data_IF_905509319902
#
_entry.id   IF_905509319902
#
_cell.length_a   1.000
_cell.length_b   1.000
_cell.length_c   1.000
_cell.angle_alpha   90.00
_cell.angle_beta   90.00
_cell.angle_gamma   90.00
#
_symmetry.space_group_name_H-M   'P 1'
#
loop_
_entity.id
_entity.type
_entity.pdbx_description
1 polymer ?
#
# COMPACT_ATOMS: atom_id res chain seq x y z
N UNK A 1 -2.91 -90.31 37.63
CA UNK A 1 -1.63 -89.72 37.65
C UNK A 1 -2.05 -88.20 37.20
N UNK A 2 -1.55 -87.27 37.35
CA UNK A 2 -1.58 -85.93 37.02
C UNK A 2 -2.19 -85.27 35.99
N UNK A 3 -2.40 -84.57 36.20
CA UNK A 3 -2.81 -82.69 36.58
C UNK A 3 -2.93 -82.28 35.21
N UNK A 4 -3.93 -81.79 34.39
CA UNK A 4 -4.37 -80.52 33.86
C UNK A 4 -3.44 -79.25 34.46
N UNK A 5 -3.15 -78.52 33.70
CA UNK A 5 -2.12 -76.68 34.13
C UNK A 5 -2.96 -76.20 32.91
N UNK A 6 -4.04 -75.55 33.25
CA UNK A 6 -4.59 -74.25 32.31
C UNK A 6 -3.42 -73.22 32.30
N UNK A 7 -4.12 -71.79 31.63
CA UNK A 7 -3.34 -71.15 30.92
C UNK A 7 -4.06 -70.19 31.25
N UNK A 8 -3.48 -69.38 32.71
CA UNK A 8 -4.09 -68.22 33.56
C UNK A 8 -2.42 -67.60 33.95
N UNK A 9 -2.32 -65.56 33.29
CA UNK A 9 -1.39 -65.21 33.75
C UNK A 9 -0.97 -64.36 32.53
N UNK A 10 -1.57 -64.04 31.65
CA UNK A 10 -0.77 -63.15 30.59
C UNK A 10 -2.11 -61.11 30.39
N UNK A 11 -2.70 -61.55 32.09
CA UNK A 11 -3.34 -60.32 31.86
C UNK A 11 -3.27 -59.09 32.80
N UNK A 12 -1.84 -59.46 33.57
CA UNK A 12 -1.80 -58.71 34.85
C UNK A 12 -0.53 -58.25 34.90
N UNK A 13 0.01 -57.28 33.85
CA UNK A 13 1.07 -56.36 33.43
C UNK A 13 0.57 -55.37 32.96
N UNK A 14 -0.67 -55.14 32.64
CA UNK A 14 -1.19 -53.74 31.72
C UNK A 14 -2.08 -53.49 32.83
N UNK A 15 -2.15 -53.05 33.75
CA UNK A 15 -2.76 -53.08 34.93
C UNK A 15 -1.66 -51.59 36.11
N UNK A 16 -0.16 -51.01 35.69
CA UNK A 16 0.48 -50.61 36.63
C UNK A 16 1.10 -49.86 36.07
N UNK A 17 0.69 -48.92 34.57
CA UNK A 17 1.03 -48.11 34.81
C UNK A 17 0.20 -46.64 34.07
N UNK A 18 -0.92 -46.96 34.52
CA UNK A 18 -2.18 -46.36 34.11
C UNK A 18 -2.92 -45.52 35.22
N UNK A 19 -1.81 -45.36 36.56
CA UNK A 19 -2.38 -44.75 38.16
C UNK A 19 -1.29 -43.66 38.56
N UNK A 20 -0.40 -43.32 38.15
CA UNK A 20 0.45 -42.41 38.48
C UNK A 20 0.67 -41.06 37.59
N UNK A 21 -0.28 -40.68 37.39
CA UNK A 21 -0.37 -39.01 36.58
C UNK A 21 -1.91 -38.10 36.54
N UNK A 22 -2.46 -38.27 38.06
CA UNK A 22 -3.56 -37.25 37.85
C UNK A 22 -3.18 -36.36 38.74
N UNK A 23 -2.67 -35.36 38.07
CA UNK A 23 -1.81 -34.18 38.87
C UNK A 23 -0.72 -32.72 38.20
N UNK A 24 -0.42 -33.04 37.04
CA UNK A 24 -0.62 -31.57 36.48
C UNK A 24 -0.98 -31.60 35.02
N UNK A 25 -2.20 -31.02 35.31
CA UNK A 25 -2.60 -29.87 34.16
C UNK A 25 -4.10 -29.08 33.76
N UNK A 26 -4.16 -28.50 35.38
CA UNK A 26 -5.23 -27.13 35.66
C UNK A 26 -4.39 -26.05 34.94
N UNK A 27 -4.56 -26.20 33.79
CA UNK A 27 -4.29 -24.90 32.91
C UNK A 27 -5.48 -24.02 32.85
N UNK A 28 -5.93 -23.06 33.16
CA UNK A 28 -6.97 -22.40 32.62
C UNK A 28 -6.98 -22.51 31.34
N UNK A 29 -7.90 -22.86 30.79
CA UNK A 29 -8.60 -22.66 29.36
C UNK A 29 -9.05 -21.32 29.22
N UNK A 30 -8.46 -20.48 28.83
CA UNK A 30 -8.63 -18.89 29.04
C UNK A 30 -9.10 -18.93 27.42
N UNK A 31 -10.28 -19.42 27.34
CA UNK A 31 -11.18 -18.89 26.26
C UNK A 31 -10.96 -17.87 25.07
N UNK A 32 -10.02 -17.86 24.75
CA UNK A 32 -9.63 -16.38 23.33
C UNK A 32 -11.14 -16.09 22.80
N UNK A 33 -11.26 -15.41 23.07
CA UNK A 33 -12.81 -14.77 22.35
C UNK A 33 -12.09 -14.27 21.38
N UNK A 34 -12.96 -14.75 20.05
CA UNK A 34 -12.63 -14.53 18.90
C UNK A 34 -12.53 -12.94 18.63
N UNK A 35 -11.22 -12.68 18.46
CA UNK A 35 -10.79 -11.34 18.07
C UNK A 35 -11.50 -10.91 17.16
N UNK A 36 -12.82 -9.79 16.94
CA UNK A 36 -13.47 -9.35 16.43
C UNK A 36 -12.67 -8.29 15.66
N UNK A 37 -11.73 -8.54 14.79
CA UNK A 37 -10.95 -7.74 13.65
C UNK A 37 -11.71 -6.55 13.78
N UNK A 38 -11.70 -5.40 14.24
CA UNK A 38 -12.67 -4.13 14.09
C UNK A 38 -11.99 -3.92 12.44
N UNK A 39 -12.77 -3.91 11.28
CA UNK A 39 -12.38 -3.37 10.52
C UNK A 39 -11.96 -2.34 10.39
N UNK A 40 -10.58 -2.02 9.81
CA UNK A 40 -9.88 -0.97 9.71
C UNK A 40 -9.93 0.05 8.93
N UNK A 41 -10.33 1.16 9.47
CA UNK A 41 -10.59 2.47 8.89
C UNK A 41 -10.10 3.41 8.08
N UNK A 42 -8.33 2.86 8.24
CA UNK A 42 -7.30 3.24 7.53
C UNK A 42 -6.67 2.93 6.23
N UNK A 43 -6.64 3.64 5.38
CA UNK A 43 -6.26 3.27 4.07
C UNK A 43 -4.27 3.37 3.65
N UNK A 44 -4.34 2.42 3.49
CA UNK A 44 -2.86 2.35 3.93
C UNK A 44 -2.29 2.85 1.74
N UNK A 45 -1.23 3.62 1.56
CA UNK A 45 -1.15 3.85 0.57
C UNK A 45 0.44 3.57 0.53
N UNK A 46 1.04 3.49 -0.72
CA UNK A 46 2.83 2.73 -1.29
C UNK A 46 2.68 3.13 -2.49
N UNK A 47 3.83 4.18 -2.44
CA UNK A 47 4.73 4.36 -3.86
C UNK A 47 5.32 3.64 -3.71
N UNK A 48 6.11 2.90 -5.18
CA UNK A 48 7.18 2.01 -5.31
C UNK A 48 7.74 2.78 -6.79
N UNK A 49 8.59 3.18 -6.48
CA UNK A 49 9.25 4.02 -7.57
C UNK A 49 10.62 3.54 -7.67
N UNK A 50 10.95 3.39 -9.22
CA UNK A 50 12.16 2.41 -10.18
C UNK A 50 13.39 4.01 -10.29
N UNK A 51 14.67 3.77 -9.27
CA UNK A 51 15.39 4.20 -9.14
C UNK A 51 16.91 3.50 -9.92
N UNK A 52 16.74 2.98 -10.89
CA UNK A 52 17.44 2.46 -11.93
C UNK A 52 18.17 3.23 -13.01
N UNK A 53 18.91 3.61 -13.66
CA UNK A 53 19.60 4.42 -14.58
C UNK A 53 19.00 4.57 -15.73
N UNK A 54 18.34 3.53 -16.07
CA UNK A 54 16.89 4.07 -17.04
C UNK A 54 16.01 5.12 -16.80
N UNK A 55 15.76 5.56 -15.48
CA UNK A 55 15.28 6.27 -14.50
C UNK A 55 15.72 7.74 -14.57
N UNK A 56 16.45 7.72 -14.46
CA UNK A 56 17.55 8.95 -14.49
C UNK A 56 16.78 10.29 -15.02
N UNK A 57 16.86 10.03 -16.68
CA UNK A 57 16.20 10.89 -17.43
C UNK A 57 14.65 11.59 -17.58
N UNK A 58 14.02 10.32 -16.51
CA UNK A 58 12.72 10.30 -16.22
C UNK A 58 12.59 11.06 -14.68
N UNK A 59 13.46 11.05 -14.52
CA UNK A 59 13.44 11.67 -12.70
C UNK A 59 12.43 12.81 -12.07
N UNK A 60 12.89 13.78 -13.29
CA UNK A 60 11.83 15.12 -13.28
C UNK A 60 10.13 14.69 -13.04
N UNK A 61 10.16 14.18 -14.34
CA UNK A 61 8.15 13.59 -14.20
C UNK A 61 8.18 12.54 -13.18
N UNK A 62 8.64 12.35 -12.44
CA UNK A 62 8.75 10.95 -11.31
C UNK A 62 8.12 11.89 -10.53
N UNK A 63 9.07 13.00 -9.99
CA UNK A 63 9.11 13.61 -8.97
C UNK A 63 7.89 15.00 -9.02
N UNK A 64 7.34 15.02 -10.04
CA UNK A 64 6.46 16.09 -10.60
C UNK A 64 5.27 14.93 -10.29
N UNK A 65 4.84 14.16 -10.85
CA UNK A 65 3.87 13.03 -10.55
C UNK A 65 3.55 12.74 -9.29
N UNK A 66 4.78 12.25 -8.90
CA UNK A 66 4.77 11.47 -7.10
C UNK A 66 4.43 12.38 -6.35
N UNK A 67 4.63 14.07 -6.64
CA UNK A 67 4.45 15.11 -5.09
C UNK A 67 2.97 15.75 -6.04
N UNK A 68 2.60 15.63 -7.28
CA UNK A 68 1.12 16.00 -7.25
C UNK A 68 0.03 15.39 -7.16
N UNK A 69 0.65 13.62 -7.25
CA UNK A 69 -0.20 12.53 -6.22
C UNK A 69 -0.66 13.16 -4.52
N UNK A 70 0.57 13.43 -4.06
CA UNK A 70 -0.04 13.34 -2.92
C UNK A 70 -0.03 14.77 -2.39
N UNK A 71 0.19 15.85 -3.21
CA UNK A 71 -0.32 17.22 -2.99
C UNK A 71 -2.27 17.22 -3.15
N UNK A 72 -2.67 16.45 -4.17
CA UNK A 72 -3.66 15.90 -4.25
C UNK A 72 -4.57 14.66 -3.48
N UNK A 73 -3.78 14.42 -2.24
CA UNK A 73 -4.67 13.39 -1.79
C UNK A 73 -4.95 12.11 -2.08
N UNK A 74 -4.13 11.57 -3.16
CA UNK A 74 -4.03 10.86 -4.18
C UNK A 74 -5.60 11.04 -4.48
N UNK A 75 -5.71 11.98 -5.88
CA UNK A 75 -6.74 12.23 -6.72
C UNK A 75 -8.18 12.36 -5.43
N UNK A 76 -8.02 13.07 -4.37
CA UNK A 76 -8.89 13.61 -3.34
C UNK A 76 -9.23 11.58 -2.60
N UNK A 77 -9.02 10.74 -2.88
CA UNK A 77 -9.22 9.58 -2.35
C UNK A 77 -8.78 9.40 -0.76
N UNK A 78 -7.34 9.75 -0.69
CA UNK A 78 -6.97 9.85 0.65
C UNK A 78 -7.35 10.72 1.60
N UNK A 79 -7.98 10.18 2.79
CA UNK A 79 -8.79 10.82 4.06
C UNK A 79 -7.64 11.21 4.72
N UNK A 80 -7.26 12.03 5.52
CA UNK A 80 -6.93 12.36 7.36
C UNK A 80 -6.71 11.22 8.15
N UNK A 81 -5.61 10.89 8.45
CA UNK A 81 -5.59 9.58 9.11
C UNK A 81 -4.91 8.03 8.03
N UNK A 82 -5.31 8.43 6.89
CA UNK A 82 -4.50 7.26 6.18
C UNK A 82 -3.10 7.53 6.02
N UNK A 83 -2.30 6.67 5.54
CA UNK A 83 -0.97 6.63 5.87
C UNK A 83 -0.49 6.19 4.50
N UNK A 84 0.74 6.91 3.97
CA UNK A 84 1.90 6.86 2.96
C UNK A 84 3.07 6.53 3.45
N UNK A 85 3.33 5.37 2.63
CA UNK A 85 4.67 4.37 2.65
C UNK A 85 5.68 4.60 1.13
N UNK A 86 6.65 4.54 1.08
CA UNK A 86 7.54 5.06 -0.68
C UNK A 86 8.36 4.16 -0.35
N UNK A 87 8.87 3.10 -1.27
CA UNK A 87 9.54 2.24 -1.56
C UNK A 87 10.61 2.42 -2.66
N UNK A 88 12.01 2.42 -3.00
CA UNK A 88 12.47 2.72 -4.28
C UNK A 88 12.98 1.24 -4.37
N UNK A 89 12.91 1.04 -5.59
CA UNK A 89 13.84 -0.32 -6.29
C UNK A 89 14.81 -0.16 -7.40
N UNK A 90 15.91 -0.52 -7.43
CA UNK A 90 16.91 -1.15 -8.73
C UNK A 90 16.80 -2.22 -9.07
N UNK A 91 18.55 -2.83 -8.30
CA UNK A 91 18.32 -4.48 -8.65
C UNK A 91 17.94 -4.90 -7.43
N UNK A 92 17.76 -4.36 -6.18
CA UNK A 92 17.00 -4.76 -4.91
C UNK A 92 15.63 -3.76 -4.65
N UNK A 93 15.11 -4.67 -4.15
CA UNK A 93 14.66 -3.44 -3.22
C UNK A 93 14.64 -2.64 -2.00
N UNK A 94 14.36 -1.43 -1.76
CA UNK A 94 14.53 -0.53 -0.44
C UNK A 94 13.03 -0.05 0.03
N UNK A 95 13.38 -0.63 1.15
CA UNK A 95 12.05 -0.18 2.22
C UNK A 95 12.56 0.82 3.26
N UNK A 96 11.73 1.36 3.59
CA UNK A 96 11.66 2.01 5.15
C UNK A 96 12.62 3.18 4.82
N UNK A 97 13.50 3.50 4.12
CA UNK A 97 14.26 4.96 4.08
C UNK A 97 13.37 6.20 4.15
N UNK A 98 12.01 6.53 3.42
CA UNK A 98 10.77 7.05 3.51
C UNK A 98 10.70 7.06 5.00
N UNK A 99 10.49 8.17 5.74
CA UNK A 99 9.52 8.48 6.89
C UNK A 99 8.23 7.96 6.27
N UNK A 100 7.43 6.89 7.07
CA UNK A 100 5.89 6.78 6.75
C UNK A 100 5.21 8.15 7.43
N UNK A 101 4.89 8.92 6.55
CA UNK A 101 3.33 10.02 6.28
C UNK A 101 1.68 9.22 6.52
N UNK A 102 1.43 10.69 7.57
CA UNK A 102 -0.24 10.25 7.79
C UNK A 102 -0.55 11.49 6.66
N UNK A 103 -1.90 11.56 5.86
CA UNK A 103 -2.32 12.46 5.27
C UNK A 103 -3.49 12.77 6.35
N UNK A 104 -3.26 14.62 5.74
CA UNK A 104 -3.59 15.58 7.07
C UNK A 104 -4.64 16.23 6.01
N UNK A 105 -5.31 17.27 6.74
CA UNK A 105 -5.76 18.25 5.50
C UNK A 105 -4.91 19.15 4.27
N UNK A 106 -3.68 19.25 4.89
CA UNK A 106 -2.43 19.80 3.99
C UNK A 106 -1.66 19.22 3.83
N UNK A 107 -2.01 18.43 2.72
CA UNK A 107 -0.56 17.39 2.11
C UNK A 107 0.93 18.21 1.60
N UNK A 108 0.94 19.19 1.41
CA UNK A 108 2.15 19.67 0.56
C UNK A 108 3.31 20.11 1.53
N UNK A 109 3.39 19.78 2.64
CA UNK A 109 4.61 19.65 3.57
C UNK A 109 5.42 18.14 3.05
N UNK A 110 3.94 17.13 2.97
CA UNK A 110 4.30 15.93 3.05
C UNK A 110 4.61 15.71 1.48
N UNK A 111 4.20 16.04 0.22
CA UNK A 111 4.64 16.16 -0.89
C UNK A 111 6.19 17.30 -1.10
N UNK A 112 6.33 17.87 -0.62
CA UNK A 112 8.02 18.17 -0.67
C UNK A 112 8.94 17.59 -0.05
N UNK A 113 8.87 16.94 0.90
CA UNK A 113 9.37 15.95 1.93
C UNK A 113 10.22 14.59 0.68
N UNK A 114 8.85 14.16 -0.23
CA UNK A 114 8.76 13.16 -1.12
C UNK A 114 9.48 13.43 -2.09
N UNK A 115 9.26 14.98 -2.71
CA UNK A 115 10.07 15.62 -3.93
C UNK A 115 12.02 15.67 -3.35
N UNK A 116 12.09 16.01 -2.20
CA UNK A 116 13.49 16.13 -2.11
C UNK A 116 14.00 14.78 -1.99
N UNK A 117 13.34 13.63 -0.62
CA UNK A 117 13.65 12.36 -1.11
C UNK A 117 14.15 11.90 -2.32
N UNK A 118 12.95 12.11 -3.45
CA UNK A 118 13.24 11.09 -4.60
C UNK A 118 14.41 12.09 -5.66
N UNK A 119 14.32 13.12 -5.52
CA UNK A 119 15.58 13.62 -5.74
C UNK A 119 16.83 13.53 -5.67
N UNK A 120 17.38 12.95 -4.41
CA UNK A 120 18.42 12.52 -3.39
C UNK A 120 18.78 11.05 -3.66
N UNK A 121 17.44 10.40 -4.84
CA UNK A 121 17.72 8.98 -5.15
C UNK A 121 19.13 8.92 -5.83
N UNK A 122 20.09 8.10 -5.67
CA UNK A 122 20.83 7.99 -6.72
C UNK A 122 20.68 7.02 -7.85
N UNK A 123 20.51 7.10 -9.35
CA UNK A 123 19.89 6.50 -10.63
C UNK A 123 20.82 5.39 -10.94
N UNK A 124 20.83 4.39 -10.57
CA UNK A 124 22.09 3.20 -10.72
C UNK A 124 21.62 1.70 -10.77
N UNK A 125 22.11 0.98 -11.48
CA UNK A 125 21.97 -0.66 -11.64
C UNK A 125 20.85 -0.80 -13.12
N UNK A 126 20.17 -1.94 -12.65
CA UNK A 126 19.26 -2.16 -13.63
C UNK A 126 17.63 -2.49 -12.40
N UNK A 127 16.41 -1.67 -13.49
CA UNK A 127 15.31 -1.85 -12.33
C UNK A 127 14.26 -3.36 -12.71
N UNK A 128 14.94 -4.10 -11.38
CA UNK A 128 14.22 -5.21 -11.39
C UNK A 128 13.08 -5.27 -11.02
N UNK A 129 11.52 -4.88 -11.01
CA UNK A 129 10.17 -4.93 -10.39
C UNK A 129 10.34 -6.78 -9.58
N UNK A 130 10.22 -7.82 -10.73
CA UNK A 130 9.99 -8.65 -10.23
C UNK A 130 10.92 -9.18 -8.96
N UNK A 131 11.45 -8.49 -8.65
CA UNK A 131 12.34 -8.88 -7.38
C UNK A 131 11.42 -8.34 -5.83
N UNK A 132 10.72 -7.07 -6.28
CA UNK A 132 9.66 -5.95 -5.70
C UNK A 132 8.61 -6.93 -5.06
N UNK A 133 7.98 -7.64 -6.59
CA UNK A 133 6.69 -8.25 -6.27
C UNK A 133 6.11 -9.48 -5.33
N UNK A 134 7.23 -10.30 -4.89
CA UNK A 134 7.35 -10.98 -3.37
C UNK A 134 6.84 -10.57 -2.53
N UNK A 135 7.29 -9.49 -1.65
CA UNK A 135 7.70 -9.04 -0.96
C UNK A 135 5.94 -7.73 -0.57
N UNK A 136 6.29 -7.25 -2.02
CA UNK A 136 4.90 -6.60 -2.22
C UNK A 136 3.97 -6.98 -2.25
N UNK A 137 3.20 -8.64 -2.72
CA UNK A 137 2.05 -9.40 -2.30
C UNK A 137 2.07 -10.18 -0.91
N UNK A 138 3.15 -10.13 -0.18
CA UNK A 138 2.98 -10.32 1.39
C UNK A 138 2.25 -8.96 2.31
N UNK A 139 2.86 -7.59 1.74
CA UNK A 139 2.54 -6.42 2.03
C UNK A 139 0.72 -6.36 1.80
N UNK A 140 0.10 -6.71 0.62
CA UNK A 140 -1.01 -6.28 0.24
C UNK A 140 -1.77 -7.62 1.04
N UNK A 141 -1.14 -9.27 1.37
CA UNK A 141 -1.52 -10.49 1.58
C UNK A 141 -1.75 -9.40 3.74
N UNK A 142 -1.40 -8.96 4.10
CA UNK A 142 -1.43 -8.67 5.57
C UNK A 142 -2.03 -7.40 5.58
N UNK A 143 -2.95 -7.02 4.51
CA UNK A 143 -3.02 -5.52 5.13
C UNK A 143 -4.60 -5.74 4.14
N UNK A 144 -5.77 -4.61 5.00
CA UNK A 144 -6.94 -4.89 4.44
C UNK A 144 -7.40 -4.34 3.73
N UNK A 145 -7.13 -2.59 3.55
CA UNK A 145 -7.27 -2.22 2.77
C UNK A 145 -5.78 -0.95 1.82
N UNK A 146 -5.31 -1.58 0.56
CA UNK A 146 -4.19 -1.13 0.23
C UNK A 146 -4.31 -0.59 -0.99
N UNK A 147 -3.52 0.50 -1.68
CA UNK A 147 -3.42 1.05 -3.31
C UNK A 147 -1.64 1.31 -2.84
N UNK A 148 -1.66 0.33 -4.60
CA UNK A 148 0.02 0.63 -4.76
C UNK A 148 -0.35 1.05 -6.16
N UNK A 149 1.17 1.98 -5.93
CA UNK A 149 1.77 2.91 -7.43
C UNK A 149 2.66 2.76 -7.65
N UNK A 150 2.86 1.99 -8.82
CA UNK A 150 4.60 1.75 -9.56
C UNK A 150 4.94 2.76 -10.39
N UNK A 151 6.00 3.54 -10.18
CA UNK A 151 6.40 4.29 -11.24
C UNK A 151 7.85 3.70 -11.59
N UNK A 152 7.69 3.26 -13.02
CA UNK A 152 9.00 2.45 -13.44
C UNK A 152 8.95 3.16 -15.10
N UNK A 153 10.49 2.56 -15.72
CA UNK A 153 9.85 2.89 -17.16
C UNK A 153 9.60 1.71 -17.96
N UNK A 154 8.54 0.62 -17.16
CA UNK A 154 8.24 -0.82 -18.15
C UNK A 154 8.80 -1.45 -19.11
N UNK A 155 10.23 -1.58 -18.46
CA UNK A 155 10.90 -2.73 -18.96
C UNK A 155 10.79 -3.50 -18.60
N UNK A 156 10.53 -3.84 -17.32
CA UNK A 156 10.47 -4.77 -16.58
C UNK A 156 8.90 -5.49 -16.05
N UNK A 157 8.79 -6.51 -16.33
CA UNK A 157 7.50 -7.06 -16.46
C UNK A 157 6.90 -7.14 -14.73
N UNK A 158 5.51 -6.68 -14.65
CA UNK A 158 4.63 -7.70 -13.39
C UNK A 158 4.23 -8.53 -13.59
N UNK A 159 4.16 -9.29 -12.49
CA UNK A 159 4.28 -10.62 -11.87
C UNK A 159 3.47 -11.16 -10.63
N UNK A 160 2.29 -12.04 -10.53
CA UNK A 160 1.94 -12.57 -9.83
C UNK A 160 0.43 -11.22 -9.31
N UNK A 161 0.22 -10.86 -10.17
CA UNK A 161 -1.15 -10.46 -9.88
C UNK A 161 -1.93 -10.89 -10.79
N UNK A 162 -3.49 -10.60 -10.29
CA UNK A 162 -4.66 -11.10 -11.70
C UNK A 162 -4.34 -10.44 -13.25
N UNK A 163 -3.88 -9.56 -13.25
CA UNK A 163 -3.75 -8.44 -14.41
C UNK A 163 -2.28 -8.71 -15.04
N UNK A 164 -1.45 -9.71 -14.68
CA UNK A 164 -0.33 -9.17 -15.21
C UNK A 164 -0.56 -8.87 -17.07
N UNK A 165 -0.82 -10.16 -17.35
CA UNK A 165 -0.93 -10.25 -19.14
C UNK A 165 -1.20 -8.55 -19.63
N UNK A 166 -2.30 -7.96 -18.81
CA UNK A 166 -2.85 -6.35 -19.36
C UNK A 166 -2.38 -5.82 -19.18
N UNK A 167 -1.60 -5.79 -17.92
CA UNK A 167 -0.69 -4.50 -17.89
C UNK A 167 0.84 -4.30 -18.59
N UNK A 168 1.28 -5.81 -18.52
CA UNK A 168 2.52 -5.93 -19.30
C UNK A 168 2.06 -5.31 -20.98
N UNK A 169 1.02 -6.00 -21.35
CA UNK A 169 0.31 -5.24 -22.61
C UNK A 169 0.70 -3.78 -22.76
N UNK A 170 0.70 -3.15 -22.14
CA UNK A 170 0.31 -1.91 -22.25
C UNK A 170 1.28 -1.59 -21.89
N UNK A 171 2.35 -1.66 -21.03
CA UNK A 171 3.76 -1.68 -21.31
C UNK A 171 4.41 -1.84 -22.67
N UNK A 172 4.00 -2.98 -23.56
CA UNK A 172 4.81 -3.54 -24.90
C UNK A 172 4.50 -2.47 -25.58
N UNK A 173 3.28 -1.77 -25.56
CA UNK A 173 3.01 -0.70 -26.65
C UNK A 173 3.06 0.55 -26.69
N UNK A 174 3.19 1.16 -25.45
CA UNK A 174 3.79 2.29 -25.01
C UNK A 174 5.04 2.74 -24.96
N UNK A 175 6.13 1.51 -24.92
CA UNK A 175 7.39 1.73 -24.23
C UNK A 175 8.19 2.65 -25.13
N UNK A 176 7.71 2.54 -25.98
CA UNK A 176 9.03 3.39 -27.30
C UNK A 176 8.04 5.17 -27.43
N UNK A 177 7.03 5.43 -26.42
CA UNK A 177 6.64 6.32 -26.75
C UNK A 177 6.96 7.37 -25.16
N UNK A 178 6.70 6.14 -24.47
CA UNK A 178 7.50 7.04 -22.81
C UNK A 178 8.22 6.83 -22.97
N UNK A 179 9.40 6.18 -23.53
CA UNK A 179 10.93 6.35 -23.68
C UNK A 179 11.38 7.55 -24.55
N UNK A 180 10.60 8.12 -25.79
CA UNK A 180 11.03 9.13 -26.40
C UNK A 180 10.77 10.15 -25.46
N UNK A 181 9.65 10.01 -24.98
CA UNK A 181 8.81 11.18 -24.04
C UNK A 181 9.38 11.23 -22.46
N UNK A 182 10.39 10.69 -22.21
CA UNK A 182 11.13 10.50 -21.25
C UNK A 182 10.10 10.72 -19.50
N UNK A 183 9.32 9.83 -19.89
CA UNK A 183 8.04 9.73 -19.33
C UNK A 183 8.54 8.24 -18.71
N UNK A 184 7.70 8.29 -16.82
CA UNK A 184 7.40 6.94 -16.68
C UNK A 184 6.18 6.14 -16.23
N UNK A 185 5.79 5.13 -16.91
CA UNK A 185 4.95 4.09 -16.32
C UNK A 185 4.08 4.85 -15.07
N UNK A 186 2.85 4.65 -15.10
CA UNK A 186 2.40 4.87 -13.74
C UNK A 186 1.18 3.45 -13.83
N UNK A 187 1.53 2.68 -12.48
CA UNK A 187 0.69 1.54 -12.62
C UNK A 187 0.02 1.57 -11.42
N UNK A 188 -1.28 1.50 -10.86
CA UNK A 188 -2.30 1.09 -9.62
C UNK A 188 -2.60 0.09 -9.83
N UNK A 189 -2.19 -0.38 -8.57
CA UNK A 189 -2.72 -1.69 -8.15
C UNK A 189 -3.78 -1.50 -6.52
N UNK A 190 -4.54 -1.80 -6.44
CA UNK A 190 -5.84 -1.87 -5.51
C UNK A 190 -5.98 -2.97 -5.07
N UNK A 191 -5.76 -3.03 -4.12
CA UNK A 191 -6.05 -4.42 -3.36
C UNK A 191 -6.74 -4.00 -1.89
N UNK A 192 -7.45 -5.30 -1.21
CA UNK A 192 -8.49 -5.14 -0.37
C UNK A 192 -8.66 -6.95 0.16
N UNK A 193 -8.35 -6.99 1.23
CA UNK A 193 -8.78 -8.76 2.02
C UNK A 193 -7.52 -9.54 1.32
N UNK A 194 -6.62 -8.73 1.47
CA UNK A 194 -5.43 -9.71 0.38
C UNK A 194 -5.15 -9.95 -0.57
N UNK A 195 -6.23 -9.39 -1.40
CA UNK A 195 -6.32 -9.45 -2.63
C UNK A 195 -5.99 -8.54 -4.05
N UNK A 196 -5.41 -8.32 -4.92
CA UNK A 196 -5.27 -7.47 -5.82
C UNK A 196 -6.66 -7.56 -6.63
N UNK A 197 -7.50 -6.26 -6.43
CA UNK A 197 -8.80 -6.37 -6.64
C UNK A 197 -9.44 -5.70 -8.14
N UNK A 198 -8.33 -4.43 -8.15
CA UNK A 198 -8.40 -3.51 -9.40
C UNK A 198 -6.86 -3.20 -10.07
N UNK A 199 -7.00 -2.57 -11.13
CA UNK A 199 -5.97 -2.18 -11.47
C UNK A 199 -6.33 -0.93 -12.20
N UNK A 200 -4.89 -0.07 -12.82
CA UNK A 200 -5.23 1.39 -13.62
C UNK A 200 -3.45 1.01 -14.72
N UNK A 201 -3.47 1.54 -15.43
CA UNK A 201 -2.07 1.61 -16.02
C UNK A 201 -2.40 3.21 -17.09
N UNK A 202 -0.98 3.92 -16.18
CA UNK A 202 -1.68 5.23 -16.87
C UNK A 202 -0.25 5.84 -17.57
N UNK A 203 0.11 6.60 -19.08
CA UNK A 203 1.05 6.59 -19.71
C UNK A 203 0.74 8.25 -19.80
N UNK A 204 1.63 9.57 -18.96
CA UNK A 204 1.81 10.58 -19.04
C UNK A 204 2.00 11.51 -20.31
N UNK A 205 1.60 12.10 -20.88
CA UNK A 205 0.65 13.23 -19.66
C UNK A 205 -0.95 12.97 -19.39
N UNK A 206 -1.65 11.69 -20.25
CA UNK A 206 -2.57 11.20 -19.58
C UNK A 206 -2.69 10.80 -17.92
N UNK A 207 -3.72 11.39 -17.42
CA UNK A 207 -3.82 11.80 -15.85
C UNK A 207 -4.10 10.12 -15.55
N UNK A 208 -3.46 10.01 -14.39
CA UNK A 208 -3.83 8.60 -13.80
C UNK A 208 -5.66 8.27 -13.18
N UNK A 209 -6.59 7.03 -14.15
CA UNK A 209 -7.83 7.51 -13.22
C UNK A 209 -7.68 6.26 -12.49
N UNK A 210 -7.98 6.83 -11.59
CA UNK A 210 -8.03 5.84 -9.86
C UNK A 210 -9.30 5.44 -9.85
N UNK A 211 -9.73 3.73 -10.20
CA UNK A 211 -10.40 3.24 -9.89
C UNK A 211 -11.39 3.40 -8.28
N UNK A 212 -12.38 3.77 -8.15
CA UNK A 212 -13.23 4.28 -6.55
C UNK A 212 -12.72 2.71 -5.81
N UNK A 213 -12.76 3.68 -4.71
CA UNK A 213 -12.91 2.63 -2.95
C UNK A 213 -13.46 1.70 -3.21
N UNK A 214 -13.01 0.71 -2.57
CA UNK A 214 -13.61 -0.11 -2.06
C UNK A 214 -15.46 -0.10 -1.51
N UNK A 215 -16.27 -0.55 -1.62
CA UNK A 215 -17.62 -0.33 -0.98
C UNK A 215 -17.14 -0.47 0.74
N UNK A 216 -16.17 -1.65 0.86
CA UNK A 216 -16.28 -2.17 2.44
C UNK A 216 -15.13 -0.71 2.79
N UNK A 217 -14.11 -0.45 2.81
CA UNK A 217 -13.78 0.64 2.94
C UNK A 217 -14.76 1.59 3.42
N UNK A 218 -15.21 1.98 2.26
CA UNK A 218 -16.60 2.91 2.59
C UNK A 218 -17.82 3.45 3.62
N UNK A 219 -17.90 1.89 3.59
CA UNK A 219 -18.67 1.05 4.98
C UNK A 219 -18.62 1.60 5.88
N UNK A 220 -17.12 0.92 6.22
CA UNK A 220 -16.56 1.06 7.46
C UNK A 220 -15.91 2.37 7.89
N UNK A 221 -15.54 3.34 7.24
CA UNK A 221 -15.33 4.51 7.55
C UNK A 221 -17.12 5.46 7.97
N UNK A 222 -18.02 5.36 7.26
CA UNK A 222 -19.40 5.90 7.49
C UNK A 222 -19.71 5.13 8.91
N UNK A 223 -19.53 4.26 9.31
CA UNK A 223 -19.88 3.57 10.57
C UNK A 223 -19.24 4.33 11.28
N UNK A 224 -17.51 4.46 11.91
CA UNK A 224 -17.26 4.93 12.24
C UNK A 224 -17.29 6.29 12.54
N UNK A 225 -17.37 7.03 11.21
CA UNK A 225 -17.90 8.75 11.71
C UNK A 225 -19.50 8.40 12.90
N UNK A 226 -20.40 7.82 12.22
CA UNK A 226 -22.03 7.35 13.18
C UNK A 226 -21.46 7.21 14.75
N UNK A 227 -20.56 6.21 14.74
CA UNK A 227 -20.15 5.75 15.84
C UNK A 227 -20.06 7.12 16.98
N UNK A 228 -18.96 8.19 16.30
CA UNK A 228 -18.77 9.19 16.85
C UNK A 228 -19.71 10.59 17.36
N UNK A 229 -20.79 10.37 16.24
CA UNK A 229 -22.11 11.01 16.36
C UNK A 229 -22.36 11.11 17.64
N UNK A 230 -22.63 12.47 18.17
CA UNK A 230 -22.63 12.39 19.80
C UNK A 230 -24.68 11.90 19.95
N UNK A 231 -24.79 10.89 20.46
CA UNK A 231 -26.23 10.68 21.12
C UNK A 231 -26.74 11.72 21.29
N UNK A 232 -27.98 12.44 20.87
CA UNK A 232 -28.59 13.41 21.33
C UNK A 232 -28.52 13.16 22.66
N UNK A 233 -27.85 14.37 23.67
CA UNK A 233 -28.20 13.92 25.21
C UNK A 233 -29.84 14.30 25.33
N UNK A 234 -29.88 13.11 26.19
CA UNK A 234 -31.39 13.60 26.29
C UNK A 234 -31.03 14.78 27.64
N UNK A 235 -32.20 15.59 27.92
CA UNK A 235 -31.68 16.30 28.45
C UNK A 235 -32.10 15.90 30.46
N UNK A 236 -30.55 15.44 30.73
CA UNK A 236 -30.86 15.23 32.30
C UNK A 236 -31.40 16.30 33.27
N UNK A 237 -32.80 15.84 33.58
CA UNK A 237 -33.48 16.62 34.89
C UNK A 237 -32.33 17.10 35.57
N UNK A 238 -32.61 18.45 35.66
CA UNK A 238 -31.62 19.55 36.44
C UNK A 238 -32.05 19.08 38.27
N UNK A 239 -31.40 19.09 39.04
CA UNK A 239 -32.13 19.23 40.41
C UNK A 239 -32.00 20.43 40.52
N UNK A 240 -33.33 20.66 41.18
CA UNK A 240 -33.86 22.31 41.97
C UNK A 240 -32.45 22.89 42.73
N UNK A 241 -32.33 24.46 42.34
CA UNK A 241 -31.25 25.36 43.18
C UNK A 241 -32.05 24.96 44.91
N UNK A 242 -30.54 25.12 45.67
CA UNK A 242 -30.53 24.74 47.46
C UNK A 242 -30.31 26.21 47.42
N UNK A 243 -31.38 26.93 47.94
CA UNK A 243 -31.16 28.49 48.61
C UNK A 243 -30.91 28.17 50.23
N UNK A 244 -29.81 28.35 49.76
CA UNK A 244 -29.07 28.81 51.65
C UNK A 244 -29.30 30.12 51.67
N UNK A 245 -30.31 30.17 52.71
CA UNK A 245 -30.95 31.44 53.39
C UNK A 245 -29.81 31.48 54.49
N UNK A 246 -29.29 32.32 54.55
CA UNK A 246 -27.57 32.93 55.50
C UNK A 246 -28.78 34.51 56.09
N UNK A 247 -29.20 34.24 57.27
CA UNK A 247 -29.80 35.74 58.15
C UNK A 247 -28.16 36.35 58.85
N UNK A 248 -27.46 36.90 59.09
CA UNK A 248 -26.73 37.79 59.53
C UNK A 248 -27.61 38.39 60.57
N UNK A 249 -27.03 38.68 62.17
CA UNK A 249 -26.69 39.89 62.86
C UNK A 249 -25.05 39.54 63.35
N UNK A 250 -24.90 40.88 63.45
CA UNK A 250 -24.07 41.62 64.12
C UNK A 250 -23.61 41.61 65.83
N UNK A 251 -21.93 41.39 65.95
CA UNK A 251 -21.80 42.45 67.05
C UNK A 251 -20.00 42.42 67.49
N UNK A 252 -19.71 43.48 67.49
CA UNK A 252 -18.29 43.76 67.62
C UNK A 252 -17.30 43.43 69.16
N UNK A 253 -16.31 43.22 69.65
CA UNK A 253 -14.97 43.69 69.91
C UNK A 253 -14.01 43.34 69.57
N UNK A 254 -12.48 44.22 69.32
CA UNK A 254 -11.63 44.85 69.43
C UNK A 254 -10.53 43.54 70.82
N UNK A 255 -9.25 43.38 70.22
CA UNK A 255 -8.25 44.14 70.01
C UNK A 255 -6.77 43.37 69.33
N UNK A 256 -6.21 43.65 68.37
CA UNK A 256 -5.26 44.36 67.90
C UNK A 256 -3.68 42.97 67.72
N UNK A 257 -3.08 43.14 66.67
CA UNK A 257 -1.96 43.35 66.30
C UNK A 257 -1.24 42.81 65.18
N UNK A 258 -0.08 43.23 64.20
CA UNK A 258 -0.51 43.58 62.89
C UNK A 258 -0.12 43.23 61.59
N UNK A 259 -0.37 43.81 60.50
CA UNK A 259 0.05 43.15 59.14
C UNK A 259 1.12 44.24 58.91
N UNK A 260 1.91 43.60 57.84
CA UNK A 260 1.91 44.18 56.57
C UNK A 260 1.96 43.64 55.27
N UNK A 261 1.56 44.18 54.13
CA UNK A 261 1.57 43.67 52.50
C UNK A 261 2.49 42.77 51.97
N UNK A 262 1.88 42.06 50.91
CA UNK A 262 2.98 42.04 50.17
C UNK A 262 3.17 42.89 48.95
N UNK A 263 4.27 43.84 48.97
CA UNK A 263 4.69 44.60 47.57
C UNK A 263 5.25 43.22 46.83
N UNK A 264 5.61 43.61 45.05
CA UNK A 264 5.94 42.68 44.48
C UNK A 264 7.63 42.90 44.43
N UNK A 265 8.22 41.72 44.35
CA UNK A 265 10.16 41.63 44.12
C UNK A 265 10.24 41.83 42.76
N UNK A 266 11.22 42.81 42.97
CA UNK A 266 12.23 43.07 42.12
C UNK A 266 12.98 42.07 41.44
N UNK A 267 12.77 41.79 40.66
CA UNK A 267 13.86 41.03 39.61
C UNK A 267 14.91 41.79 39.51
N UNK A 268 16.25 40.79 40.19
CA UNK A 268 17.84 41.27 40.38
C UNK A 268 18.59 40.64 39.47
N UNK A 269 18.90 40.95 38.40
CA UNK A 269 19.84 40.49 37.57
C UNK A 269 21.37 39.95 38.57
N UNK A 270 21.99 38.83 37.84
CA UNK A 270 23.38 38.75 37.79
C UNK A 270 23.88 37.40 36.61
N UNK A 271 24.77 38.32 35.81
CA UNK A 271 25.70 37.54 35.28
C UNK A 271 26.63 36.98 35.31
N UNK A 272 26.87 35.59 34.65
CA UNK A 272 28.12 35.09 34.62
C UNK A 272 29.22 35.37 33.53
N UNK A 273 29.94 36.26 33.17
CA UNK A 273 31.16 35.91 31.92
C UNK A 273 31.91 34.83 32.08
N UNK A 274 32.35 34.67 30.96
CA UNK A 274 33.62 33.94 30.59
C UNK A 274 33.70 33.71 29.14
N UNK A 275 34.12 34.58 28.95
CA UNK A 275 35.05 34.74 27.33
C UNK A 275 35.31 33.47 26.23
N UNK A 276 34.63 34.35 24.87
CA UNK A 276 35.06 33.63 23.88
C UNK A 276 36.07 34.40 22.61
N UNK A 277 37.36 34.11 22.42
CA UNK A 277 38.76 34.90 21.78
C UNK A 277 37.66 35.19 20.11
N UNK A 278 38.41 36.11 19.86
CA UNK A 278 37.90 36.86 18.53
C UNK A 278 38.17 35.93 17.08
N UNK A 279 37.28 35.94 16.17
CA UNK A 279 38.02 36.46 14.76
C UNK A 279 37.28 37.35 14.02
N UNK A 280 37.78 38.36 13.23
CA UNK A 280 37.61 39.80 12.48
C UNK A 280 36.61 39.49 11.59
N UNK A 281 35.98 40.17 11.47
CA UNK A 281 34.89 40.74 10.24
C UNK A 281 36.00 41.68 9.16
N UNK A 282 35.87 41.86 8.05
CA UNK A 282 36.17 42.60 6.94
C UNK A 282 35.15 42.28 5.93
N UNK A 283 34.79 43.44 5.23
CA UNK A 283 33.94 43.37 3.93
C UNK A 283 34.39 43.86 3.23
N UNK A 284 33.17 43.84 1.86
CA UNK A 284 33.56 44.27 0.52
C UNK A 284 33.47 43.48 -0.57
N UNK A 285 32.87 43.29 -1.81
CA UNK A 285 33.23 42.91 -2.65
C UNK A 285 34.24 44.20 -3.33
N UNK A 286 34.49 43.94 -4.77
CA UNK A 286 34.27 44.38 -5.86
C UNK A 286 34.03 42.94 -6.98
N UNK A 287 33.19 42.74 -7.63
CA UNK A 287 33.39 42.31 -9.00
C UNK A 287 33.79 43.35 -10.38
N UNK A 288 33.61 43.07 -11.30
CA UNK A 288 34.38 41.81 -12.30
C UNK A 288 35.43 42.34 -13.12
N UNK A 289 36.27 41.49 -13.73
CA UNK A 289 37.29 41.17 -14.62
C UNK A 289 36.78 39.99 -15.44
N UNK A 290 36.42 40.34 -16.71
CA UNK A 290 35.64 39.79 -18.16
C UNK A 290 36.98 38.91 -18.73
N UNK A 291 36.56 37.13 -18.52
CA UNK A 291 37.17 37.08 -20.09
C UNK A 291 36.19 36.27 -20.57
N UNK A 292 35.26 36.49 -21.42
CA UNK A 292 34.40 36.08 -22.49
C UNK A 292 35.03 34.64 -23.28
N UNK A 293 34.38 33.83 -23.74
CA UNK A 293 34.64 33.09 -24.85
C UNK A 293 33.12 32.49 -25.32
N UNK A 294 32.54 33.40 -25.89
CA UNK A 294 31.52 33.60 -26.70
C UNK A 294 31.71 34.21 -28.24
N UNK A 295 31.78 33.51 -28.85
CA UNK A 295 31.37 33.11 -30.31
C UNK A 295 30.11 34.37 -30.81
N UNK A 296 30.35 35.65 -31.06
CA UNK A 296 29.57 36.81 -32.03
C UNK A 296 29.73 36.42 -33.26
N UNK A 297 29.17 35.35 -34.25
CA UNK A 297 27.86 36.30 -34.65
C UNK A 297 28.16 37.62 -35.77
N UNK A 298 28.33 37.16 -36.75
CA UNK A 298 28.05 37.83 -38.59
C UNK A 298 27.88 39.66 -38.18
N UNK A 299 28.56 40.50 -39.63
CA UNK A 299 27.64 40.83 -40.13
C UNK A 299 28.29 41.40 -41.85
N UNK A 300 27.26 40.51 -42.78
CA UNK A 300 27.33 41.49 -43.79
C UNK A 300 25.80 40.94 -44.55
N UNK A 301 24.88 42.10 -44.83
CA UNK A 301 24.36 42.13 -45.74
C UNK A 301 22.83 41.04 -46.69
N UNK A 302 21.96 41.48 -46.58
CA UNK A 302 20.65 41.05 -46.99
C UNK A 302 20.73 40.93 -48.42
N UNK A 303 20.25 39.90 -48.72
CA UNK A 303 19.72 39.92 -50.49
C UNK A 303 18.59 39.62 -50.45
N UNK A 304 16.93 39.79 -50.92
CA UNK A 304 15.76 39.33 -50.71
C UNK A 304 16.01 38.47 -51.95
N UNK A 305 14.98 37.18 -51.48
CA UNK A 305 14.39 36.32 -52.77
C UNK A 305 12.90 36.29 -52.06
N UNK A 306 11.66 36.72 -52.83
CA UNK A 306 10.39 36.50 -52.67
C UNK A 306 10.00 35.39 -52.94
N UNK A 307 8.53 34.68 -52.37
CA UNK A 307 8.23 33.74 -52.28
C UNK A 307 7.27 33.50 -53.83
N UNK A 308 7.61 31.99 -54.23
CA UNK A 308 7.17 31.85 -55.69
C UNK A 308 5.84 31.29 -54.87
N UNK A 309 4.46 31.70 -55.51
CA UNK A 309 3.38 31.10 -55.18
C UNK A 309 3.17 29.36 -55.94
N UNK A 310 2.23 28.45 -55.56
CA UNK A 310 2.12 27.40 -55.89
C UNK A 310 1.02 27.92 -57.58
N UNK A 311 1.77 27.37 -59.15
CA UNK A 311 0.73 27.28 -60.12
C UNK A 311 -0.10 26.04 -60.12
N UNK A 312 -1.47 26.59 -60.19
CA UNK A 312 -2.61 25.84 -60.70
C UNK A 312 -2.31 25.69 -62.19
N UNK A 313 -2.45 24.59 -63.19
CA UNK A 313 -2.90 24.44 -64.40
C UNK A 313 -3.98 23.76 -64.23
N UNK A 314 -5.38 24.64 -65.06
CA UNK A 314 -6.58 23.95 -65.23
C UNK A 314 -6.42 23.84 -66.43
N UNK A 315 -7.36 23.35 -67.50
CA UNK A 315 -8.17 23.11 -68.72
C UNK A 315 -8.19 22.51 -69.31
N UNK A 316 -9.25 21.51 -69.36
CA UNK A 316 -10.35 21.70 -70.34
C UNK A 316 -10.29 20.69 -71.22
N UNK A 317 -10.82 19.70 -72.12
CA UNK A 317 -12.26 19.17 -72.23
C UNK A 317 -13.23 17.60 -72.35
N UNK A 318 -13.93 17.15 -71.68
CA UNK A 318 -14.98 16.90 -72.53
C UNK A 318 -15.48 16.34 -73.51
N UNK A 319 -15.97 15.11 -73.80
CA UNK A 319 -17.17 14.69 -73.27
C UNK A 319 -17.94 12.75 -73.76
N UNK A 320 -18.60 12.15 -73.29
CA UNK A 320 -19.31 11.39 -73.37
C UNK A 320 -19.47 10.12 -72.49
N UNK A 321 -20.47 9.46 -72.72
CA UNK A 321 -21.82 9.26 -73.00
C UNK A 321 -22.61 8.83 -71.18
N UNK A 322 -23.99 8.87 -70.96
CA UNK A 322 -24.71 8.49 -70.28
C UNK A 322 -25.08 7.23 -69.52
N UNK A 323 -25.98 6.70 -68.46
CA UNK A 323 -25.96 6.11 -67.58
C UNK A 323 -27.02 4.82 -67.94
N UNK A 324 -27.78 4.10 -67.30
CA UNK A 324 -29.16 3.26 -66.91
C UNK A 324 -28.48 2.21 -66.12
N UNK A 325 -30.17 2.81 -64.88
CA UNK A 325 -31.07 2.08 -63.76
C UNK A 325 -30.46 1.25 -63.23
N UNK A 326 -31.25 1.93 -61.44
CA UNK A 326 -31.92 1.52 -60.42
C UNK A 326 -32.76 -0.03 -60.67
N UNK A 327 -32.66 -0.55 -59.50
CA UNK A 327 -33.68 -1.15 -59.16
C UNK A 327 -33.68 -0.95 -57.86
N UNK A 328 -34.95 -0.52 -56.48
CA UNK A 328 -35.15 -1.08 -55.22
C UNK A 328 -35.83 -2.36 -55.03
N UNK A 329 -35.86 -2.74 -54.32
CA UNK A 329 -37.01 -3.70 -53.39
C UNK A 329 -36.51 -4.65 -52.12
N UNK A 330 -37.23 -4.34 -50.91
CA UNK A 330 -37.51 -4.87 -49.95
C UNK A 330 -38.64 -5.94 -50.27
N UNK A 331 -39.08 -6.76 -48.64
CA UNK A 331 -38.41 -7.20 -47.71
C UNK A 331 -39.13 -9.20 -47.32
N UNK A 332 -38.37 -9.39 -46.87
CA UNK A 332 -39.23 -10.73 -45.66
C UNK A 332 -40.11 -12.10 -46.18
N UNK A 333 -40.00 -13.36 -45.41
CA UNK A 333 -39.83 -13.92 -44.44
C UNK A 333 -39.65 -15.62 -44.56
N UNK A 334 -39.49 -15.78 -43.17
CA UNK A 334 -39.91 -17.40 -43.54
C UNK A 334 -39.38 -17.82 -42.17
N UNK A 335 -40.18 -18.79 -41.23
CA UNK A 335 -40.20 -19.18 -40.04
C UNK A 335 -40.54 -20.67 -40.30
N UNK A 336 -39.71 -21.89 -39.07
CA UNK A 336 -40.63 -22.74 -39.17
C UNK A 336 -39.05 -23.38 -37.80
N UNK A 337 -39.34 -23.60 -36.43
CA UNK A 337 -39.59 -24.43 -35.80
C UNK A 337 -39.33 -25.76 -36.34
N UNK A 338 -38.42 -26.73 -35.32
CA UNK A 338 -38.69 -27.56 -34.12
C UNK A 338 -38.08 -28.74 -34.55
N UNK A 339 -37.87 -29.61 -32.98
CA UNK A 339 -37.91 -29.77 -32.11
C UNK A 339 -36.97 -29.77 -30.63
N UNK A 340 -36.74 -30.04 -30.04
CA UNK A 340 -36.02 -30.54 -29.13
C UNK A 340 -35.98 -31.86 -28.78
N UNK A 341 -34.82 -32.50 -27.96
CA UNK A 341 -35.26 -33.32 -26.39
C UNK A 341 -34.77 -32.83 -25.35
N UNK A 342 -35.56 -32.81 -24.32
CA UNK A 342 -34.90 -32.86 -23.11
C UNK A 342 -34.91 -34.37 -22.27
N UNK A 343 -33.72 -34.76 -21.55
CA UNK A 343 -33.86 -35.08 -20.33
C UNK A 343 -32.61 -35.88 -20.12
N UNK A 344 -32.17 -36.07 -19.38
CA UNK A 344 -30.78 -36.46 -18.48
C UNK A 344 -30.61 -35.06 -17.40
N UNK A 345 -31.41 -34.86 -16.48
CA UNK A 345 -30.82 -34.40 -15.20
C UNK A 345 -30.26 -35.39 -14.07
N UNK A 346 -29.21 -35.27 -13.88
CA UNK A 346 -28.40 -36.48 -13.23
C UNK A 346 -27.19 -35.40 -11.65
N UNK A 347 -27.42 -36.13 -10.15
CA UNK A 347 -27.42 -36.12 -9.38
C UNK A 347 -26.42 -35.48 -9.11
N UNK A 348 -25.88 -34.62 -8.52
CA UNK A 348 -24.89 -33.60 -8.37
C UNK A 348 -24.44 -34.09 -6.68
N UNK A 349 -24.99 -35.01 -6.46
CA UNK A 349 -25.03 -35.80 -5.08
C UNK A 349 -23.47 -37.35 -4.71
N UNK A 350 -23.38 -37.87 -5.71
CA UNK A 350 -22.44 -38.89 -5.63
C UNK A 350 -21.19 -37.65 -6.07
N UNK A 351 -20.85 -37.33 -6.63
CA UNK A 351 -19.42 -36.14 -6.41
C UNK A 351 -18.88 -35.82 -5.77
N UNK A 352 -19.54 -35.32 -4.83
CA UNK A 352 -18.70 -34.85 -3.47
C UNK A 352 -17.89 -36.40 -2.13
N UNK A 353 -19.04 -37.39 -2.51
CA UNK A 353 -18.38 -38.54 -1.86
C UNK A 353 -16.87 -39.21 -2.17
N UNK A 354 -16.50 -39.21 -3.61
CA UNK A 354 -15.41 -40.09 -3.91
C UNK A 354 -14.02 -38.47 -3.82
N UNK A 355 -14.13 -37.31 -4.07
CA UNK A 355 -13.27 -36.16 -3.55
C UNK A 355 -13.22 -36.38 -2.24
N UNK A 356 -14.08 -36.97 -1.45
CA UNK A 356 -13.39 -36.70 -0.11
C UNK A 356 -12.87 -37.89 0.84
N UNK A 357 -13.35 -39.18 0.10
CA UNK A 357 -12.66 -40.03 0.60
C UNK A 357 -11.05 -40.47 0.00
N UNK A 358 -10.63 -39.71 -1.04
CA UNK A 358 -9.20 -39.43 -1.85
C UNK A 358 -8.64 -38.63 -0.98
N UNK A 359 -8.77 -37.42 -0.59
CA UNK A 359 -8.42 -36.16 0.35
C UNK A 359 -8.21 -37.20 1.73
N UNK A 360 -9.07 -38.08 2.50
CA UNK A 360 -8.59 -38.37 3.73
C UNK A 360 -7.85 -39.41 3.74
N UNK A 361 -7.79 -40.56 2.47
CA UNK A 361 -6.78 -41.16 2.47
C UNK A 361 -5.09 -40.67 2.04
N UNK A 362 -5.17 -39.61 1.25
CA UNK A 362 -3.81 -38.55 0.81
C UNK A 362 -3.35 -38.19 2.73
N UNK A 363 -3.98 -38.17 3.57
CA UNK A 363 -3.64 -37.15 4.56
C UNK A 363 -3.16 -38.38 6.00
N UNK A 364 -3.83 -39.58 5.49
CA UNK A 364 -3.23 -40.65 6.38
C UNK A 364 -2.21 -41.40 5.59
N UNK A 365 -2.34 -41.14 4.69
CA UNK A 365 -1.08 -41.87 3.83
C UNK A 365 0.65 -40.48 4.07
N UNK A 366 0.75 -39.89 4.42
CA UNK A 366 1.00 -38.59 4.50
C UNK A 366 1.75 -38.71 6.19
N UNK A 367 0.74 -38.36 6.95
CA UNK A 367 1.15 -38.55 8.52
C UNK A 367 1.66 -40.30 8.22
N UNK A 368 1.73 -41.31 8.04
CA UNK A 368 1.75 -42.65 8.03
C UNK A 368 3.20 -42.36 7.49
N UNK A 369 3.93 -41.72 6.27
CA UNK A 369 4.84 -41.30 5.61
C UNK A 369 6.20 -40.32 6.68
N UNK A 370 5.37 -39.24 7.75
CA UNK A 370 6.22 -38.76 8.67
C UNK A 370 6.31 -39.65 9.74
N UNK A 371 5.40 -40.46 10.25
CA UNK A 371 5.95 -41.39 11.51
C UNK A 371 7.19 -42.61 10.83
N UNK A 372 7.51 -42.41 9.83
CA UNK A 372 8.46 -43.22 9.44
C UNK A 372 10.13 -42.75 9.30
N UNK A 373 9.71 -41.49 8.80
CA UNK A 373 10.96 -40.93 8.37
C UNK A 373 11.73 -39.98 10.19
N UNK A 374 11.16 -39.63 11.20
CA UNK A 374 11.18 -39.39 12.64
C UNK A 374 11.71 -40.50 13.10
N UNK A 375 12.75 -41.95 12.90
CA UNK A 375 13.22 -42.75 13.73
C UNK A 375 14.67 -42.79 13.33
N UNK A 376 15.14 -42.00 12.92
CA UNK A 376 16.79 -41.62 12.56
C UNK A 376 17.69 -40.42 12.77
N UNK A 377 16.90 -39.48 14.16
CA UNK A 377 18.07 -38.94 14.28
C UNK A 377 18.49 -39.24 15.88
N UNK A 378 18.81 -40.20 16.59
CA UNK A 378 18.95 -40.20 18.14
C UNK A 378 20.42 -39.54 17.95
N UNK A 379 20.52 -38.61 18.79
CA UNK A 379 21.86 -38.14 19.77
C UNK A 379 23.24 -39.33 19.26
N UNK A 380 24.05 -37.95 19.04
CA UNK A 380 25.07 -37.72 18.90
C UNK A 380 26.19 -36.74 19.82
N UNK A 381 25.47 -36.25 20.54
CA UNK A 381 26.34 -34.80 21.66
C UNK A 381 26.20 -35.33 23.08
N UNK A 382 25.78 -36.97 23.34
CA UNK A 382 26.44 -36.98 24.54
C UNK A 382 27.78 -37.95 24.97
N UNK A 383 28.36 -38.05 23.88
CA UNK A 383 29.71 -39.19 23.67
C UNK A 383 30.74 -38.50 23.89
N UNK A 384 31.58 -37.35 24.37
CA UNK A 384 32.46 -36.46 25.04
C UNK A 384 33.24 -36.48 25.79
N UNK A 385 32.50 -37.38 27.06
CA UNK A 385 32.99 -37.30 28.15
C UNK A 385 33.44 -38.68 28.85
N UNK A 386 33.68 -39.53 28.22
CA UNK A 386 33.76 -41.17 28.79
C UNK A 386 35.17 -41.38 28.28
N UNK A 387 36.49 -40.59 27.52
CA UNK A 387 37.77 -41.34 27.09
C UNK A 387 38.97 -40.47 27.75
N UNK A 388 38.54 -40.09 28.60
CA UNK A 388 39.80 -39.62 29.79
C UNK A 388 40.26 -39.82 31.00
N UNK A 389 39.65 -41.25 30.82
CA UNK A 389 40.34 -42.29 32.00
C UNK A 389 40.46 -43.70 31.34
N UNK A 390 42.16 -43.91 30.85
CA UNK A 390 43.04 -44.80 30.60
C UNK A 390 44.21 -44.00 29.73
#
# INVERSE_FOLDING_TARGET
>A
MSRLLKPTNLLRNIWLVVCLLPGILSLPLTAAEPSVKTPSTSHRWLLVVDTSRAMERRSEAVQQIASNLVVSAMNGQAQPGDTLGVWTFNEELQTGRFPLQTFTSNNIPAARRLAGFLRAQPHEGSGRLPNVMPTLMHLVQSSDFITVIILSDGSSEIVGTPFDEKINASFRSWRREQARGQMPFVTLLRASLGNVTQYAVSTPPFPLEMPPLQEALVQARNEAVRAVEPVKAQPRPTPPPLIVSGRKPSTNVTQAVPQPDPQPLKVVESTPTNSLPERPAVAAAPAPSAQTSAVAAAETQPKPVEPTPPSEQTVETSPGVTPVAARASAPQPGANAGPAPSAGRMNNAVLAGIVLTVALSGVVLILLMRGRHSRKHASLITRSLENRRQ
#
